data_IF_806465029557
#
_entry.id   IF_806465029557
#
_cell.length_a   1.000
_cell.length_b   1.000
_cell.length_c   1.000
_cell.angle_alpha   90.00
_cell.angle_beta   90.00
_cell.angle_gamma   90.00
#
_symmetry.space_group_name_H-M   'P 1'
#
loop_
_entity.id
_entity.type
_entity.pdbx_description
1 polymer ?
#
# COMPACT_ATOMS: atom_id res chain seq x y z
N UNK A 1 50.24 53.52 12.59
CA UNK A 1 49.20 53.82 14.09
C UNK A 1 47.27 53.73 14.05
N UNK A 2 47.51 53.84 13.11
CA UNK A 2 45.49 54.47 12.65
C UNK A 2 44.81 52.52 12.21
N UNK A 3 45.85 51.94 11.67
CA UNK A 3 45.39 50.31 11.35
C UNK A 3 44.80 49.35 12.37
N UNK A 4 46.21 49.51 13.51
CA UNK A 4 45.59 49.08 14.36
C UNK A 4 44.50 49.10 15.59
N UNK A 5 43.56 50.27 15.54
CA UNK A 5 42.87 50.63 16.19
C UNK A 5 41.47 50.14 15.15
N UNK A 6 41.17 50.27 14.07
CA UNK A 6 40.23 49.85 12.84
C UNK A 6 40.58 48.29 13.48
N UNK A 7 41.26 47.26 13.48
CA UNK A 7 41.16 45.86 13.65
C UNK A 7 41.13 45.37 15.08
N UNK A 8 41.27 46.34 15.96
CA UNK A 8 40.68 45.91 17.75
C UNK A 8 39.37 46.67 17.41
N UNK A 9 38.52 47.51 17.01
CA UNK A 9 37.28 47.70 16.74
C UNK A 9 36.48 47.08 16.04
N UNK A 10 37.13 46.44 15.03
CA UNK A 10 36.00 45.68 14.03
C UNK A 10 36.15 43.97 14.88
N UNK A 11 37.14 43.75 15.77
CA UNK A 11 37.09 42.36 16.70
C UNK A 11 36.21 42.39 17.58
N UNK A 12 35.92 43.22 18.22
CA UNK A 12 35.12 43.83 19.38
C UNK A 12 33.75 43.98 19.11
N UNK A 13 33.21 44.16 17.90
CA UNK A 13 32.01 44.48 17.15
C UNK A 13 31.75 43.10 17.14
N UNK A 14 32.59 41.92 16.31
CA UNK A 14 32.38 41.04 15.87
C UNK A 14 32.21 39.58 17.04
N UNK A 15 33.06 40.30 18.10
CA UNK A 15 32.68 39.44 19.30
C UNK A 15 31.39 39.57 20.06
N UNK A 16 31.07 40.99 19.72
CA UNK A 16 29.44 42.08 20.30
C UNK A 16 28.27 41.11 19.98
N UNK A 17 28.04 41.41 17.98
CA UNK A 17 27.33 40.55 17.68
C UNK A 17 27.34 38.95 17.82
N UNK A 18 28.65 38.44 17.90
CA UNK A 18 28.61 36.97 18.66
C UNK A 18 27.72 36.43 19.38
N UNK A 19 27.54 37.83 20.99
CA UNK A 19 26.83 37.52 21.78
C UNK A 19 25.40 37.63 21.88
N UNK A 20 25.20 38.93 20.94
CA UNK A 20 24.06 39.18 20.87
C UNK A 20 22.85 38.30 20.26
N UNK A 21 23.81 37.17 19.49
CA UNK A 21 22.74 36.01 18.91
C UNK A 21 22.74 34.61 19.24
N UNK A 22 23.65 35.05 20.42
CA UNK A 22 23.57 33.69 21.33
C UNK A 22 22.49 34.00 22.05
N UNK A 23 22.52 35.28 22.49
CA UNK A 23 21.49 35.74 23.49
C UNK A 23 19.79 35.64 22.61
N UNK A 24 19.64 35.76 21.67
CA UNK A 24 18.86 35.42 20.97
C UNK A 24 18.20 34.02 20.62
N UNK A 25 19.14 33.42 20.63
CA UNK A 25 18.34 31.88 20.58
C UNK A 25 18.71 31.35 22.04
N UNK A 26 19.43 31.60 22.89
CA UNK A 26 18.75 31.39 24.43
C UNK A 26 17.42 31.83 24.47
N UNK A 27 16.59 33.71 24.17
CA UNK A 27 15.66 33.72 24.20
C UNK A 27 14.43 32.89 23.77
N UNK A 28 14.56 32.19 22.20
CA UNK A 28 13.84 31.69 21.94
C UNK A 28 14.00 30.04 22.32
N UNK A 29 15.02 29.37 22.74
CA UNK A 29 14.91 28.58 23.64
C UNK A 29 13.73 28.67 25.15
N UNK A 30 14.00 29.37 25.69
CA UNK A 30 13.15 29.97 26.70
C UNK A 30 11.58 30.15 26.50
N UNK A 31 11.44 30.77 25.81
CA UNK A 31 10.03 30.99 25.25
C UNK A 31 9.74 29.18 24.55
N UNK A 32 10.19 28.56 23.82
CA UNK A 32 9.80 27.11 24.00
C UNK A 32 9.84 26.34 25.25
N UNK A 33 10.56 26.86 26.19
CA UNK A 33 10.71 26.19 27.66
C UNK A 33 9.27 26.07 28.05
N UNK A 34 8.45 27.34 28.20
CA UNK A 34 7.37 27.98 28.77
C UNK A 34 6.35 27.55 28.06
N UNK A 35 6.36 27.55 26.80
CA UNK A 35 5.65 26.88 25.81
C UNK A 35 5.46 25.38 26.68
N UNK A 36 6.37 24.66 26.32
CA UNK A 36 6.16 23.37 26.62
C UNK A 36 5.64 22.91 28.25
N UNK A 37 6.15 23.57 29.20
CA UNK A 37 5.54 23.56 30.51
C UNK A 37 3.83 24.24 30.35
N UNK A 38 3.46 24.68 29.39
CA UNK A 38 2.14 25.24 29.63
C UNK A 38 1.53 23.82 28.57
N UNK A 39 2.36 23.10 28.20
CA UNK A 39 1.40 22.10 27.40
C UNK A 39 0.99 22.52 25.65
N UNK A 40 1.90 23.55 25.45
CA UNK A 40 1.68 24.26 24.06
C UNK A 40 2.51 23.45 23.52
N UNK A 41 2.18 22.01 22.86
CA UNK A 41 3.57 21.70 22.33
C UNK A 41 4.25 21.90 20.70
N UNK A 42 3.28 22.79 19.67
CA UNK A 42 3.74 23.31 18.95
C UNK A 42 4.19 24.96 19.07
N UNK A 43 3.55 25.34 20.04
CA UNK A 43 4.58 26.53 19.96
C UNK A 43 5.79 26.10 20.83
N UNK A 44 6.28 25.18 21.68
CA UNK A 44 7.43 24.62 22.02
C UNK A 44 7.89 24.22 20.82
N UNK A 45 7.60 23.54 19.55
CA UNK A 45 8.33 23.47 18.61
C UNK A 45 8.58 24.71 17.82
N UNK A 46 7.74 25.52 17.76
CA UNK A 46 8.47 26.93 16.91
C UNK A 46 9.54 27.51 17.45
N UNK A 47 9.46 27.54 19.00
CA UNK A 47 10.43 28.48 19.65
C UNK A 47 11.33 27.96 19.88
N UNK A 48 11.89 25.98 20.07
CA UNK A 48 12.69 25.53 19.23
C UNK A 48 13.70 25.62 18.04
N UNK A 49 12.83 25.86 16.88
CA UNK A 49 12.82 26.07 15.43
C UNK A 49 14.08 27.22 15.54
N UNK A 50 13.40 27.82 15.90
CA UNK A 50 13.99 29.62 15.70
C UNK A 50 15.29 29.71 16.36
N UNK A 51 15.19 28.84 17.53
CA UNK A 51 16.47 28.64 18.64
C UNK A 51 17.71 27.76 17.44
N UNK A 52 17.26 26.79 16.58
CA UNK A 52 18.12 25.76 15.94
C UNK A 52 18.36 27.08 14.75
N UNK A 53 17.71 27.95 14.17
CA UNK A 53 17.96 28.06 12.84
C UNK A 53 18.41 29.69 12.91
N UNK A 54 19.04 30.08 14.22
CA UNK A 54 20.12 30.73 14.96
C UNK A 54 21.55 29.76 15.03
N UNK A 55 21.40 29.01 16.11
CA UNK A 55 22.64 27.98 16.70
C UNK A 55 22.27 26.52 16.10
N UNK A 56 22.61 26.09 15.08
CA UNK A 56 22.45 24.79 14.62
C UNK A 56 23.35 23.44 14.97
N UNK A 57 24.20 23.96 16.15
CA UNK A 57 24.86 22.68 16.64
C UNK A 57 24.89 22.92 18.09
N UNK A 58 23.64 23.09 18.41
CA UNK A 58 22.97 23.27 20.10
C UNK A 58 22.62 22.51 20.19
N UNK A 59 22.84 21.13 20.60
CA UNK A 59 22.38 19.72 20.97
C UNK A 59 21.33 19.98 22.02
N UNK A 60 21.16 20.82 22.79
CA UNK A 60 20.17 20.82 23.71
C UNK A 60 18.83 21.69 22.75
N UNK A 61 18.78 22.34 22.07
CA UNK A 61 17.67 22.93 20.96
C UNK A 61 17.21 21.71 21.09
N UNK A 62 17.55 21.09 19.51
CA UNK A 62 17.57 19.29 19.61
C UNK A 62 16.85 18.69 20.39
N UNK A 63 17.10 18.39 21.61
CA UNK A 63 17.03 17.38 22.52
C UNK A 63 15.34 17.92 23.30
N UNK A 64 15.51 19.15 23.30
CA UNK A 64 14.00 19.76 23.65
C UNK A 64 13.15 19.96 22.61
N UNK A 65 13.54 19.96 21.20
CA UNK A 65 12.23 19.83 20.39
C UNK A 65 12.12 18.55 20.43
N UNK A 66 12.52 17.77 20.18
CA UNK A 66 12.71 15.95 20.42
C UNK A 66 11.37 15.72 21.36
N UNK A 67 11.81 16.45 22.66
CA UNK A 67 10.74 15.83 23.85
C UNK A 67 9.54 16.80 23.25
N UNK A 68 9.15 17.77 22.82
CA UNK A 68 8.05 18.37 22.37
C UNK A 68 7.61 17.29 21.22
N UNK A 69 8.07 16.82 20.29
CA UNK A 69 7.53 16.07 19.64
C UNK A 69 7.06 14.67 19.83
N UNK A 70 7.63 14.57 20.97
CA UNK A 70 7.53 12.73 21.30
C UNK A 70 6.03 13.31 22.16
N UNK A 71 5.91 14.49 22.71
CA UNK A 71 4.46 14.84 23.65
C UNK A 71 3.11 15.63 22.43
N UNK A 72 3.61 15.66 21.46
CA UNK A 72 2.14 15.83 20.41
C UNK A 72 2.19 14.95 19.40
N UNK A 73 2.69 13.50 20.03
CA UNK A 73 2.24 12.20 19.74
C UNK A 73 2.67 11.85 18.14
N UNK A 74 1.84 12.85 17.00
CA UNK A 74 1.84 12.98 15.60
C UNK A 74 3.29 12.68 14.82
N UNK A 75 4.19 13.43 15.81
CA UNK A 75 5.60 13.59 14.92
C UNK A 75 6.75 12.60 15.98
N UNK A 76 6.25 11.70 15.75
CA UNK A 76 7.45 10.62 16.33
C UNK A 76 8.62 10.23 15.45
N UNK A 77 8.08 10.14 14.15
CA UNK A 77 9.72 10.30 13.20
C UNK A 77 10.38 11.63 13.52
N UNK A 78 10.02 12.42 13.46
CA UNK A 78 10.68 13.84 13.80
C UNK A 78 11.28 13.83 15.10
N UNK A 79 10.54 13.63 16.06
CA UNK A 79 11.48 13.33 17.31
C UNK A 79 12.55 12.62 17.03
N UNK A 80 12.71 11.06 16.69
CA UNK A 80 13.81 10.08 16.00
C UNK A 80 14.74 11.52 15.76
N UNK A 81 15.06 11.74 14.34
CA UNK A 81 15.68 13.05 13.48
C UNK A 81 16.42 13.89 14.64
N UNK A 82 15.71 14.79 15.53
CA UNK A 82 16.20 15.49 16.31
C UNK A 82 17.46 14.48 17.75
N UNK A 83 16.94 13.73 18.25
CA UNK A 83 17.48 12.70 18.60
C UNK A 83 18.53 12.25 18.32
N UNK A 84 18.51 11.52 16.84
CA UNK A 84 19.66 11.39 16.37
C UNK A 84 20.44 12.77 15.98
N UNK A 85 20.26 13.43 15.64
CA UNK A 85 20.97 15.00 15.64
C UNK A 85 21.95 15.37 17.51
N UNK A 86 20.87 14.75 18.34
CA UNK A 86 21.87 15.26 19.62
C UNK A 86 22.96 14.30 19.40
N UNK A 87 22.72 13.35 19.47
CA UNK A 87 23.99 12.00 19.55
C UNK A 87 24.98 12.82 18.96
N UNK A 88 24.75 12.81 17.57
CA UNK A 88 25.59 13.79 16.62
C UNK A 88 26.67 14.44 16.98
N UNK A 89 25.91 15.28 17.77
CA UNK A 89 26.43 16.94 18.06
C UNK A 89 27.14 16.51 20.04
N UNK A 90 26.93 15.61 20.46
CA UNK A 90 27.63 14.94 21.66
C UNK A 90 27.34 13.61 21.87
N UNK A 91 28.45 13.23 21.26
CA UNK A 91 28.34 11.36 21.74
C UNK A 91 28.51 11.13 23.06
N UNK A 92 29.12 12.30 24.03
CA UNK A 92 29.15 11.43 25.42
C UNK A 92 27.80 12.35 26.09
N UNK A 93 27.02 12.68 25.73
CA UNK A 93 26.07 12.98 26.59
C UNK A 93 24.78 12.10 26.98
N UNK A 94 25.07 11.91 27.92
CA UNK A 94 23.86 10.36 28.19
C UNK A 94 22.55 10.81 28.18
N UNK A 95 21.86 12.30 28.38
CA UNK A 95 20.97 12.64 28.07
C UNK A 95 20.01 12.59 26.03
N UNK A 96 21.20 12.49 25.44
CA UNK A 96 21.18 11.95 24.23
C UNK A 96 20.41 10.99 24.29
N UNK A 97 21.23 9.85 24.55
CA UNK A 97 20.93 8.75 24.44
C UNK A 97 19.35 8.25 24.92
N UNK A 98 19.09 9.02 26.30
CA UNK A 98 17.55 9.10 26.74
C UNK A 98 16.84 9.38 26.05
N UNK A 99 16.87 10.60 24.89
CA UNK A 99 16.01 10.87 23.68
C UNK A 99 15.80 10.23 22.81
N UNK A 100 17.02 9.57 22.44
CA UNK A 100 16.98 8.46 21.23
C UNK A 100 16.08 7.33 21.63
N UNK A 101 16.64 6.65 22.96
CA UNK A 101 16.02 5.43 23.07
C UNK A 101 14.40 5.96 22.93
N UNK A 102 14.20 7.09 23.35
CA UNK A 102 12.63 7.55 24.15
C UNK A 102 11.55 7.59 23.10
N UNK A 103 12.67 8.53 21.48
CA UNK A 103 11.67 8.54 20.41
C UNK A 103 11.87 6.63 19.65
N UNK A 104 12.76 5.99 19.78
CA UNK A 104 12.60 4.48 19.44
C UNK A 104 11.94 3.84 19.82
N UNK A 105 11.60 4.01 21.09
CA UNK A 105 10.51 3.26 21.88
C UNK A 105 8.81 3.81 21.45
N UNK A 106 9.10 4.97 21.39
CA UNK A 106 7.42 5.78 20.84
C UNK A 106 6.77 4.91 19.50
N UNK A 107 8.20 5.15 18.41
CA UNK A 107 7.89 4.07 17.38
C UNK A 107 7.94 2.64 17.43
N UNK A 108 7.84 2.42 18.76
CA UNK A 108 7.77 0.93 18.40
C UNK A 108 9.36 0.12 18.15
N UNK A 109 10.35 0.18 17.82
CA UNK A 109 11.16 0.33 17.93
C UNK A 109 12.19 -0.33 18.51
N UNK A 110 12.15 -1.42 19.81
CA UNK A 110 12.05 -1.66 20.81
C UNK A 110 13.41 -2.11 21.00
N UNK A 111 13.95 -2.77 20.10
CA UNK A 111 15.03 -3.46 20.05
C UNK A 111 16.24 -2.48 20.18
N UNK A 112 16.37 -1.43 19.12
CA UNK A 112 17.09 -0.32 19.08
C UNK A 112 16.82 0.43 20.36
N UNK A 113 15.75 0.64 21.33
CA UNK A 113 15.66 1.47 22.31
C UNK A 113 16.58 0.63 23.34
N UNK A 114 16.77 -0.41 23.51
CA UNK A 114 17.00 -1.12 24.55
C UNK A 114 19.02 -1.17 24.00
N UNK A 115 19.18 -1.25 22.78
CA UNK A 115 20.41 -0.96 22.55
C UNK A 115 20.98 0.67 23.19
N UNK A 116 20.24 1.47 22.50
CA UNK A 116 20.77 2.79 22.52
C UNK A 116 20.33 3.16 24.37
N UNK A 117 19.47 2.71 25.35
CA UNK A 117 19.48 3.35 26.58
C UNK A 117 20.85 2.37 27.02
N UNK A 118 20.56 0.94 26.58
CA UNK A 118 22.49 0.52 26.99
C UNK A 118 23.50 1.25 27.53
N UNK A 119 24.02 2.12 25.85
CA UNK A 119 24.87 2.85 24.96
C UNK A 119 25.14 3.75 25.97
N UNK A 120 23.93 4.31 26.28
CA UNK A 120 23.68 5.56 27.12
C UNK A 120 23.88 5.68 28.96
N UNK A 121 23.85 4.37 29.04
CA UNK A 121 24.10 3.85 30.65
C UNK A 121 25.72 3.08 30.65
N UNK A 122 26.06 2.84 29.24
CA UNK A 122 27.80 3.02 29.11
C UNK A 122 28.11 4.17 29.68
N UNK A 123 27.75 5.43 29.69
CA UNK A 123 28.50 6.54 29.66
C UNK A 123 27.66 7.62 30.60
N UNK A 124 26.50 6.88 31.71
CA UNK A 124 26.68 7.36 32.87
C UNK A 124 26.00 6.04 33.29
N UNK A 125 26.64 5.27 34.24
CA UNK A 125 26.04 3.88 34.71
C UNK A 125 25.24 4.15 36.19
N UNK A 126 25.15 5.15 36.75
CA UNK A 126 24.20 5.46 37.63
C UNK A 126 22.94 6.79 37.59
N UNK A 127 22.36 6.58 36.21
CA UNK A 127 21.50 6.92 35.49
C UNK A 127 19.75 6.59 35.79
N UNK A 128 19.43 6.84 37.04
CA UNK A 128 18.09 6.23 37.28
C UNK A 128 16.97 5.82 36.22
N UNK A 129 17.06 7.02 35.03
CA UNK A 129 16.38 7.23 34.61
C UNK A 129 16.26 6.40 33.42
N UNK A 130 17.70 6.96 32.53
CA UNK A 130 18.19 5.94 31.77
C UNK A 130 17.66 3.93 32.43
N UNK A 131 18.17 3.84 33.32
CA UNK A 131 17.51 2.58 33.89
C UNK A 131 16.28 2.23 34.05
N UNK A 132 15.33 3.08 34.19
CA UNK A 132 14.19 2.94 34.25
C UNK A 132 13.38 2.62 32.45
N UNK A 133 14.09 3.35 32.07
CA UNK A 133 13.89 3.62 30.44
C UNK A 133 14.17 2.01 29.81
N UNK A 134 15.12 1.89 30.38
CA UNK A 134 15.93 -0.05 29.49
C UNK A 134 14.96 -0.91 29.91
N UNK A 135 14.71 -0.44 31.24
CA UNK A 135 13.27 -1.72 32.17
C UNK A 135 12.13 -1.66 30.94
N UNK A 136 11.60 -0.14 31.05
CA UNK A 136 10.50 -0.09 30.19
C UNK A 136 10.72 -0.75 28.94
N UNK A 137 11.45 -0.54 27.71
CA UNK A 137 12.11 -0.55 26.71
C UNK A 137 11.99 -2.51 26.36
N UNK A 138 12.71 -3.22 27.80
CA UNK A 138 12.55 -4.66 27.77
C UNK A 138 11.28 -5.10 27.32
N UNK A 139 10.54 -4.78 28.32
CA UNK A 139 9.13 -5.19 28.85
C UNK A 139 8.76 -4.90 27.40
N UNK A 140 8.28 -3.71 26.78
CA UNK A 140 7.90 -3.58 25.47
C UNK A 140 8.43 -4.27 24.26
N UNK A 141 9.44 -4.70 24.58
CA UNK A 141 10.38 -5.83 23.39
C UNK A 141 9.68 -7.33 23.55
N UNK A 142 9.92 -7.78 24.99
CA UNK A 142 9.13 -8.80 25.19
C UNK A 142 7.16 -8.66 24.96
N UNK A 143 6.82 -7.95 24.85
CA UNK A 143 5.33 -8.27 24.87
C UNK A 143 4.91 -7.77 23.30
N UNK A 144 6.00 -7.37 22.72
CA UNK A 144 5.83 -7.35 20.80
C UNK A 144 6.16 -8.83 20.70
N UNK A 145 7.39 -9.39 21.04
CA UNK A 145 7.63 -10.62 20.63
C UNK A 145 6.77 -11.26 20.56
N UNK A 146 6.25 -11.67 22.14
CA UNK A 146 4.47 -12.58 22.64
C UNK A 146 3.88 -12.35 21.60
N UNK A 147 3.18 -10.99 21.18
CA UNK A 147 2.23 -10.93 20.45
C UNK A 147 2.65 -11.11 18.86
N UNK A 148 3.67 -10.72 18.21
CA UNK A 148 4.02 -11.33 17.03
C UNK A 148 3.94 -12.74 17.16
N UNK A 149 4.41 -13.94 18.07
CA UNK A 149 4.72 -15.04 18.08
C UNK A 149 3.36 -15.42 18.30
N UNK A 150 2.07 -14.68 19.14
CA UNK A 150 0.57 -15.26 18.97
C UNK A 150 0.22 -15.15 17.33
N UNK A 151 0.32 -13.86 16.79
CA UNK A 151 -0.01 -13.28 15.22
C UNK A 151 0.73 -14.67 14.46
N UNK A 152 1.79 -14.93 14.45
CA UNK A 152 2.33 -16.09 13.58
C UNK A 152 1.76 -17.32 13.39
N UNK A 153 1.61 -17.50 15.13
CA UNK A 153 0.45 -18.76 15.45
C UNK A 153 -1.14 -18.88 14.54
N UNK A 154 -1.53 -17.92 14.53
CA UNK A 154 -2.47 -17.92 14.40
C UNK A 154 -2.73 -17.70 12.41
N UNK A 155 -1.72 -16.63 11.94
CA UNK A 155 -1.83 -16.69 10.22
C UNK A 155 -1.07 -18.43 9.83
N UNK A 156 -0.69 -19.16 10.33
CA UNK A 156 -0.04 -20.67 10.02
C UNK A 156 -1.26 -21.79 10.57
N UNK A 157 -2.26 -21.38 11.51
CA UNK A 157 -3.61 -22.34 11.58
C UNK A 157 -4.45 -21.71 10.27
N UNK A 158 -4.63 -20.71 10.22
CA UNK A 158 -5.42 -20.13 8.99
C UNK A 158 -5.08 -21.08 7.38
N UNK A 159 -3.58 -20.97 7.66
CA UNK A 159 -2.57 -21.12 5.94
C UNK A 159 -3.15 -22.81 5.99
N UNK A 160 -3.10 -23.24 6.85
CA UNK A 160 -3.18 -25.35 7.10
C UNK A 160 -4.82 -25.35 6.42
N UNK A 161 -5.63 -24.83 7.43
CA UNK A 161 -7.06 -24.47 7.02
C UNK A 161 -7.45 -24.29 5.96
N UNK A 162 -6.50 -23.61 4.79
CA UNK A 162 -6.86 -22.96 3.53
C UNK A 162 -5.72 -24.14 2.62
N UNK A 163 -5.41 -24.81 3.09
CA UNK A 163 -4.57 -26.04 2.13
C UNK A 163 -5.68 -27.04 2.36
N UNK A 164 -6.10 -27.60 3.44
CA UNK A 164 -7.10 -28.20 4.03
C UNK A 164 -8.21 -28.35 3.35
N UNK A 165 -8.88 -26.93 2.69
CA UNK A 165 -10.07 -26.43 2.09
C UNK A 165 -9.71 -26.58 0.60
N UNK A 166 -8.36 -26.45 0.08
CA UNK A 166 -7.98 -26.67 -1.11
C UNK A 166 -7.78 -28.04 -1.42
N UNK A 167 -7.06 -29.06 -0.87
CA UNK A 167 -6.76 -30.46 -0.81
C UNK A 167 -7.95 -30.81 -1.14
N UNK A 168 -9.54 -30.63 0.30
CA UNK A 168 -10.86 -31.31 -0.33
C UNK A 168 -11.59 -30.82 -1.55
N UNK A 169 -11.45 -29.34 -1.77
CA UNK A 169 -11.85 -28.94 -2.85
C UNK A 169 -11.58 -29.98 -4.38
N UNK A 170 -10.09 -30.02 -4.30
CA UNK A 170 -9.45 -30.86 -5.37
C UNK A 170 -10.12 -32.55 -5.65
N UNK A 171 -10.35 -32.96 -4.08
CA UNK A 171 -10.76 -34.78 -3.96
C UNK A 171 -12.39 -34.39 -4.53
N UNK A 172 -13.00 -33.53 -4.57
CA UNK A 172 -14.50 -33.26 -4.80
C UNK A 172 -13.97 -33.05 -6.48
N UNK A 173 -13.24 -32.26 -7.00
CA UNK A 173 -13.57 -32.12 -8.60
C UNK A 173 -13.13 -33.50 -8.81
N UNK A 174 -12.24 -34.08 -8.57
CA UNK A 174 -11.53 -35.86 -8.73
C UNK A 174 -12.88 -36.48 -9.04
N UNK A 175 -13.30 -36.63 -7.80
CA UNK A 175 -14.59 -37.40 -7.71
C UNK A 175 -15.69 -36.85 -8.61
N UNK A 176 -16.23 -35.97 -8.69
CA UNK A 176 -16.77 -35.56 -9.72
C UNK A 176 -16.51 -36.01 -11.12
N UNK A 177 -15.52 -35.43 -12.06
CA UNK A 177 -14.76 -36.68 -12.70
C UNK A 177 -14.87 -37.61 -13.21
N UNK A 178 -14.47 -38.46 -12.29
CA UNK A 178 -14.12 -39.87 -12.12
C UNK A 178 -15.73 -40.62 -12.46
N UNK A 179 -17.17 -39.96 -11.58
CA UNK A 179 -18.62 -40.08 -11.57
C UNK A 179 -18.68 -39.53 -13.37
N UNK A 180 -18.80 -38.61 -13.52
CA UNK A 180 -18.74 -37.93 -15.12
C UNK A 180 -18.31 -39.06 -16.52
N UNK A 181 -17.27 -39.45 -15.80
CA UNK A 181 -16.21 -41.10 -16.86
C UNK A 181 -16.80 -42.13 -16.82
N UNK A 182 -17.60 -42.63 -15.23
CA UNK A 182 -18.62 -43.28 -15.41
C UNK A 182 -20.11 -43.78 -15.90
N UNK A 183 -20.69 -42.60 -15.66
CA UNK A 183 -21.62 -42.53 -16.61
C UNK A 183 -21.33 -42.50 -18.38
N UNK A 184 -20.77 -42.03 -18.57
CA UNK A 184 -19.96 -42.07 -20.16
C UNK A 184 -19.54 -42.82 -20.52
N UNK A 185 -19.30 -43.84 -19.97
CA UNK A 185 -18.93 -45.48 -19.93
C UNK A 185 -20.14 -46.42 -20.18
N UNK A 186 -21.21 -45.88 -18.85
CA UNK A 186 -22.11 -46.68 -19.43
C UNK A 186 -23.13 -46.32 -20.34
N UNK A 187 -22.99 -44.66 -20.73
CA UNK A 187 -23.63 -44.41 -22.24
C UNK A 187 -23.49 -44.94 -23.07
N UNK A 188 -22.05 -45.44 -23.17
CA UNK A 188 -21.32 -46.00 -23.98
C UNK A 188 -21.98 -47.39 -24.65
N UNK A 189 -22.02 -47.83 -22.97
CA UNK A 189 -22.98 -49.05 -23.42
C UNK A 189 -23.95 -49.56 -23.89
N UNK A 190 -24.72 -48.84 -23.77
CA UNK A 190 -26.08 -48.55 -24.28
C UNK A 190 -26.05 -48.34 -25.50
N UNK A 191 -25.19 -48.11 -26.10
CA UNK A 191 -25.29 -47.14 -27.55
C UNK A 191 -24.85 -47.99 -29.10
N UNK A 192 -24.16 -48.98 -28.38
CA UNK A 192 -23.52 -50.17 -29.34
C UNK A 192 -23.44 -51.78 -29.68
N UNK A 193 -24.20 -52.46 -29.81
CA UNK A 193 -23.70 -53.95 -30.46
C UNK A 193 -22.85 -53.10 -31.79
N UNK A 194 -21.56 -53.61 -32.15
CA UNK A 194 -20.51 -53.67 -33.21
C UNK A 194 -19.24 -53.91 -32.89
N UNK A 195 -18.98 -55.45 -32.86
CA UNK A 195 -17.43 -55.70 -33.17
C UNK A 195 -16.92 -55.66 -34.46
N UNK A 196 -15.78 -54.55 -34.55
CA UNK A 196 -14.97 -54.53 -35.51
C UNK A 196 -13.36 -54.03 -35.07
N UNK A 197 -12.34 -54.68 -35.36
CA UNK A 197 -10.86 -54.40 -35.72
C UNK A 197 -9.91 -53.52 -34.90
N UNK A 198 -8.94 -54.00 -34.38
CA UNK A 198 -7.40 -53.53 -34.36
C UNK A 198 -7.25 -51.69 -34.83
N UNK A 199 -7.24 -50.98 -33.42
CA UNK A 199 -7.42 -50.01 -33.81
C UNK A 199 -5.57 -49.10 -34.23
N UNK A 200 -5.51 -48.83 -36.05
CA UNK A 200 -4.26 -48.52 -36.38
C UNK A 200 -3.63 -47.18 -35.37
N UNK A 201 -4.28 -46.24 -34.67
CA UNK A 201 -3.77 -45.23 -33.74
C UNK A 201 -2.72 -45.82 -32.49
N UNK A 202 -3.35 -46.89 -32.15
CA UNK A 202 -1.96 -47.46 -30.76
C UNK A 202 -0.86 -47.56 -31.31
N UNK A 203 -0.79 -48.29 -32.72
CA UNK A 203 1.08 -48.19 -33.23
C UNK A 203 1.61 -46.92 -33.22
N UNK A 204 0.72 -46.13 -33.72
CA UNK A 204 1.23 -44.61 -34.07
C UNK A 204 1.69 -43.90 -32.92
N UNK A 205 0.53 -44.40 -31.91
CA UNK A 205 1.36 -43.48 -30.44
C UNK A 205 2.33 -44.43 -29.86
N UNK A 206 2.18 -45.25 -30.16
CA UNK A 206 3.87 -45.93 -29.52
C UNK A 206 5.09 -45.59 -30.64
N UNK A 207 4.72 -45.18 -31.44
CA UNK A 207 6.31 -45.00 -32.65
C UNK A 207 6.32 -43.38 -32.37
N UNK A 208 5.50 -42.83 -31.80
CA UNK A 208 5.60 -41.41 -31.30
C UNK A 208 6.04 -40.85 -29.93
N UNK A 209 5.68 -42.05 -29.14
CA UNK A 209 6.67 -42.18 -27.78
C UNK A 209 7.70 -42.48 -27.90
N UNK A 210 8.10 -42.94 -29.28
CA UNK A 210 10.31 -43.43 -29.65
C UNK A 210 11.15 -42.12 -29.76
N UNK A 211 10.11 -40.72 -30.19
CA UNK A 211 11.01 -40.14 -30.92
C UNK A 211 11.26 -38.21 -30.04
N UNK A 212 10.71 -38.83 -28.42
CA UNK A 212 10.76 -38.28 -27.63
C UNK A 212 12.28 -37.73 -26.99
N UNK A 213 13.91 -37.90 -28.00
CA UNK A 213 14.64 -37.47 -27.93
C UNK A 213 14.58 -35.83 -27.13
N UNK A 214 14.88 -36.16 -26.26
CA UNK A 214 14.86 -34.89 -24.47
C UNK A 214 16.02 -34.32 -24.86
N UNK A 215 16.02 -33.16 -25.50
CA UNK A 215 16.88 -31.60 -25.73
C UNK A 215 17.28 -31.74 -24.42
N UNK A 216 19.04 -31.65 -24.09
CA UNK A 216 19.11 -31.10 -21.96
C UNK A 216 18.80 -29.72 -22.18
N UNK A 217 17.92 -29.57 -20.99
CA UNK A 217 17.54 -28.26 -20.47
C UNK A 217 18.20 -27.08 -20.96
N UNK A 218 19.33 -27.19 -20.55
CA UNK A 218 20.50 -26.01 -20.51
C UNK A 218 21.07 -26.11 -22.35
N UNK A 219 20.61 -26.07 -22.98
CA UNK A 219 20.42 -26.12 -24.52
C UNK A 219 18.93 -25.53 -25.09
N UNK A 220 18.00 -25.93 -24.31
CA UNK A 220 16.46 -25.42 -24.88
C UNK A 220 16.56 -23.89 -24.45
N UNK A 221 16.86 -23.46 -23.30
CA UNK A 221 17.06 -22.37 -22.49
C UNK A 221 17.74 -21.27 -23.26
N UNK A 222 19.14 -21.97 -23.40
CA UNK A 222 19.96 -21.27 -24.65
C UNK A 222 19.82 -20.54 -25.81
N UNK A 223 18.88 -21.82 -26.35
CA UNK A 223 18.00 -21.39 -27.44
C UNK A 223 16.96 -20.26 -27.90
N UNK A 224 16.57 -20.23 -26.41
CA UNK A 224 15.57 -19.07 -26.07
C UNK A 224 15.68 -18.40 -25.55
N UNK A 225 17.03 -18.06 -25.19
CA UNK A 225 17.88 -16.94 -24.87
C UNK A 225 18.44 -16.14 -26.24
N UNK A 226 18.50 -16.85 -27.44
CA UNK A 226 18.96 -16.22 -28.20
C UNK A 226 18.06 -15.64 -29.56
N UNK A 227 16.72 -16.05 -29.06
CA UNK A 227 15.76 -15.65 -29.74
C UNK A 227 15.06 -14.31 -29.45
N UNK A 228 14.98 -13.86 -28.44
CA UNK A 228 14.76 -12.56 -27.82
C UNK A 228 15.66 -11.78 -27.98
N UNK A 229 17.14 -11.83 -27.57
CA UNK A 229 18.72 -10.85 -27.36
C UNK A 229 18.77 -10.92 -29.29
N UNK A 230 19.03 -11.54 -30.32
CA UNK A 230 19.48 -10.64 -31.58
C UNK A 230 18.49 -10.05 -32.40
N UNK A 231 16.93 -10.13 -31.72
CA UNK A 231 16.21 -9.41 -32.69
C UNK A 231 16.33 -7.89 -32.58
N UNK A 232 16.38 -7.48 -34.13
CA UNK A 232 16.23 -5.54 -34.17
C UNK A 232 14.95 -5.55 -33.44
N UNK A 233 15.05 -4.17 -32.71
CA UNK A 233 14.20 -3.23 -32.59
C UNK A 233 13.99 -2.36 -33.83
N UNK A 234 14.02 -2.44 -34.21
CA UNK A 234 14.42 -1.03 -35.51
C UNK A 234 14.77 0.25 -35.03
N UNK A 235 14.20 1.39 -35.64
CA UNK A 235 14.52 2.89 -35.13
C UNK A 235 13.79 3.38 -34.14
N UNK A 236 14.68 4.41 -33.40
CA UNK A 236 13.26 5.22 -31.76
C UNK A 236 12.41 5.41 -32.64
N UNK A 237 12.39 6.19 -33.96
CA UNK A 237 11.19 6.60 -34.28
C UNK A 237 9.92 5.64 -34.23
N UNK A 238 10.37 4.51 -35.13
CA UNK A 238 9.28 3.36 -35.02
C UNK A 238 9.27 2.82 -33.45
N UNK A 239 9.92 2.54 -32.71
CA UNK A 239 9.14 2.67 -31.36
C UNK A 239 8.34 3.67 -30.56
N UNK A 240 8.89 4.50 -30.73
CA UNK A 240 7.70 5.43 -29.99
C UNK A 240 6.32 5.35 -31.06
N UNK A 241 6.78 5.38 -32.66
CA UNK A 241 5.26 5.56 -33.44
C UNK A 241 4.58 4.19 -33.01
N UNK A 242 4.92 3.07 -32.08
CA UNK A 242 4.68 1.69 -31.97
C UNK A 242 4.18 2.14 -30.54
N UNK A 243 5.09 2.52 -29.75
CA UNK A 243 4.37 2.60 -28.16
C UNK A 243 3.41 3.31 -28.10
N UNK A 244 3.08 4.86 -28.77
CA UNK A 244 2.23 5.79 -28.70
C UNK A 244 1.32 5.83 -29.79
N UNK A 245 1.09 4.31 -30.62
CA UNK A 245 -0.35 4.12 -31.01
C UNK A 245 -1.38 4.85 -31.00
N UNK A 246 -2.45 5.24 -32.06
CA UNK A 246 -3.55 5.10 -32.02
C UNK A 246 -4.67 4.44 -30.26
N UNK A 247 -4.78 4.50 -29.57
CA UNK A 247 -5.46 3.43 -28.39
C UNK A 247 -4.23 2.74 -27.86
N UNK A 248 -2.44 3.30 -27.48
CA UNK A 248 -2.21 2.93 -26.68
C UNK A 248 -2.14 2.45 -25.33
N UNK A 249 -2.79 2.90 -24.93
CA UNK A 249 -3.23 2.62 -22.97
C UNK A 249 -4.02 1.36 -23.09
N UNK A 250 -4.68 1.15 -24.26
CA UNK A 250 -4.83 -0.52 -24.74
C UNK A 250 -3.99 -1.30 -24.98
N UNK A 251 -3.75 -1.12 -26.14
CA UNK A 251 -2.76 -1.86 -26.32
C UNK A 251 -1.30 -2.45 -25.44
N UNK A 252 -1.22 -1.31 -24.99
CA UNK A 252 0.16 -1.62 -24.00
C UNK A 252 0.17 -1.96 -22.85
N UNK A 253 -1.32 -2.65 -22.06
CA UNK A 253 -1.51 -3.26 -21.23
C UNK A 253 -1.08 -4.55 -20.88
N UNK A 254 -0.71 -5.20 -22.02
CA UNK A 254 -0.40 -6.86 -22.12
C UNK A 254 1.61 -6.21 -22.27
N UNK A 255 2.05 -6.15 -21.29
CA UNK A 255 3.55 -5.90 -20.82
C UNK A 255 4.35 -6.93 -22.02
N UNK A 256 4.14 -7.77 -22.30
CA UNK A 256 4.82 -9.06 -22.88
C UNK A 256 4.94 -8.77 -24.34
N UNK A 257 3.64 -7.90 -25.25
CA UNK A 257 3.33 -7.09 -26.85
C UNK A 257 4.09 -5.92 -26.33
N UNK A 258 4.29 -5.15 -24.79
CA UNK A 258 5.10 -3.81 -25.35
C UNK A 258 6.97 -3.86 -25.38
N UNK A 259 7.00 -5.01 -24.31
CA UNK A 259 8.55 -5.33 -24.41
C UNK A 259 8.65 -6.06 -25.92
N UNK A 260 8.01 -6.65 -26.49
CA UNK A 260 8.04 -7.58 -27.88
C UNK A 260 8.86 -8.74 -27.34
N UNK A 261 8.50 -9.38 -26.16
CA UNK A 261 8.53 -10.80 -25.80
C UNK A 261 7.55 -12.13 -25.77
N UNK A 262 7.64 -13.05 -25.78
CA UNK A 262 6.86 -14.36 -25.88
C UNK A 262 6.39 -14.46 -24.08
N UNK A 263 5.43 -15.38 -23.77
CA UNK A 263 5.12 -16.27 -22.51
C UNK A 263 6.41 -16.83 -22.46
N UNK A 264 7.25 -17.46 -23.17
CA UNK A 264 8.61 -18.22 -22.50
C UNK A 264 9.72 -17.40 -22.36
N UNK A 265 9.86 -16.16 -22.26
CA UNK A 265 10.64 -15.25 -21.98
C UNK A 265 11.28 -15.74 -20.37
N UNK A 266 12.76 -15.71 -20.33
CA UNK A 266 13.01 -15.26 -18.62
C UNK A 266 13.19 -14.01 -18.25
N UNK A 267 13.42 -14.19 -16.82
CA UNK A 267 13.85 -12.85 -16.31
C UNK A 267 14.54 -12.30 -16.94
N UNK A 268 15.67 -12.68 -17.33
CA UNK A 268 17.40 -11.98 -18.19
C UNK A 268 17.31 -11.52 -19.48
N UNK A 269 15.93 -12.66 -20.43
CA UNK A 269 15.45 -11.46 -21.69
C UNK A 269 14.70 -10.96 -21.26
N UNK A 270 13.83 -10.49 -20.47
CA UNK A 270 13.03 -9.51 -19.83
C UNK A 270 13.66 -7.81 -19.23
N UNK A 271 15.09 -7.90 -18.37
CA UNK A 271 15.76 -7.21 -18.20
C UNK A 271 16.73 -6.87 -19.65
N UNK A 272 17.08 -7.57 -20.52
CA UNK A 272 18.04 -7.28 -20.80
C UNK A 272 17.09 -6.41 -22.69
N UNK A 273 15.66 -6.85 -22.63
CA UNK A 273 15.31 -6.32 -23.64
C UNK A 273 14.31 -5.03 -22.85
N UNK A 274 13.98 -4.78 -22.10
CA UNK A 274 13.83 -3.50 -21.33
C UNK A 274 15.69 -2.86 -21.16
N UNK A 275 16.58 -3.23 -21.11
CA UNK A 275 17.92 -2.03 -21.09
C UNK A 275 17.72 -1.72 -22.47
N UNK A 276 17.48 -2.62 -23.77
CA UNK A 276 17.61 -1.82 -24.85
C UNK A 276 16.61 -1.21 -25.45
N UNK A 277 15.38 -1.28 -25.00
CA UNK A 277 14.21 -0.71 -25.58
C UNK A 277 14.11 1.05 -24.57
N UNK A 278 14.59 0.41 -23.36
CA UNK A 278 14.54 1.70 -22.76
C UNK A 278 15.80 2.92 -22.79
N UNK A 279 17.05 2.42 -23.80
CA UNK A 279 18.09 3.19 -24.00
C UNK A 279 17.77 3.54 -25.25
N UNK A 280 16.86 3.02 -26.38
CA UNK A 280 16.28 3.48 -27.56
C UNK A 280 15.26 4.56 -27.14
N UNK A 281 14.10 4.30 -26.28
CA UNK A 281 13.16 5.57 -26.12
C UNK A 281 13.64 6.80 -24.77
N UNK A 282 14.75 6.67 -24.71
CA UNK A 282 15.19 7.33 -23.59
C UNK A 282 15.25 8.49 -23.42
N UNK A 283 14.33 9.85 -22.74
CA UNK A 283 14.07 11.00 -23.19
C UNK A 283 15.54 11.90 -22.87
N UNK A 284 16.38 11.66 -22.31
CA UNK A 284 17.89 12.44 -22.63
C UNK A 284 18.68 11.95 -23.50
N UNK A 285 18.18 11.01 -24.67
CA UNK A 285 19.12 10.45 -25.50
C UNK A 285 18.46 11.13 -26.50
N UNK A 286 16.98 11.35 -26.60
CA UNK A 286 16.27 12.09 -27.68
C UNK A 286 15.47 12.68 -27.16
N UNK A 287 16.35 14.62 -26.69
CA UNK A 287 15.79 15.09 -26.71
C UNK A 287 15.25 16.12 -27.37
N UNK A 288 15.67 15.58 -28.79
CA UNK A 288 14.52 16.08 -30.40
C UNK A 288 12.96 15.48 -30.51
N UNK A 289 12.76 14.98 -29.61
CA UNK A 289 11.61 14.05 -29.32
C UNK A 289 10.93 13.99 -28.22
N UNK A 290 9.46 15.27 -28.10
CA UNK A 290 8.81 15.64 -26.98
C UNK A 290 8.13 14.34 -26.29
N UNK A 291 7.86 12.98 -27.23
CA UNK A 291 6.93 11.97 -26.84
C UNK A 291 8.08 10.94 -26.44
N UNK A 292 9.39 10.99 -26.19
CA UNK A 292 10.21 9.85 -25.53
C UNK A 292 9.61 9.69 -23.89
N UNK A 293 9.58 10.56 -23.35
CA UNK A 293 9.12 10.44 -21.94
C UNK A 293 7.95 9.85 -22.13
N UNK A 294 6.36 9.89 -22.11
CA UNK A 294 5.80 9.19 -22.54
C UNK A 294 6.14 7.40 -22.71
N UNK A 295 6.59 6.90 -24.03
CA UNK A 295 6.97 6.03 -24.40
C UNK A 295 8.04 5.31 -23.69
N UNK A 296 8.86 5.75 -22.81
CA UNK A 296 9.56 5.48 -21.90
C UNK A 296 9.18 5.08 -20.75
N UNK A 297 8.02 5.95 -20.48
CA UNK A 297 7.05 5.34 -19.37
C UNK A 297 6.46 3.91 -19.38
N UNK A 298 5.90 3.70 -20.77
CA UNK A 298 5.40 2.64 -20.94
C UNK A 298 5.78 1.36 -20.73
N UNK A 299 7.31 1.81 -21.84
CA UNK A 299 8.31 0.57 -21.32
C UNK A 299 8.42 0.32 -20.20
N UNK A 300 9.14 1.36 -19.10
CA UNK A 300 9.02 1.39 -17.62
C UNK A 300 8.13 0.29 -16.93
N UNK A 301 6.62 0.87 -17.38
CA UNK A 301 5.49 0.01 -16.76
C UNK A 301 5.28 -1.12 -17.21
N UNK A 302 5.88 -1.76 -18.03
CA UNK A 302 6.05 -3.06 -18.84
C UNK A 302 6.67 -3.90 -18.18
N UNK A 303 8.12 -3.21 -18.08
CA UNK A 303 8.98 -3.83 -16.66
C UNK A 303 8.82 -4.23 -15.70
N UNK A 304 8.55 -3.42 -14.96
CA UNK A 304 8.19 -3.86 -13.27
C UNK A 304 7.05 -4.74 -13.24
N UNK A 305 5.83 -4.54 -14.10
CA UNK A 305 4.64 -5.72 -14.26
C UNK A 305 5.41 -7.51 -14.26
N UNK A 306 6.18 -7.46 -15.18
CA UNK A 306 6.77 -8.42 -15.82
C UNK A 306 7.63 -9.15 -14.79
N UNK A 307 8.57 -8.24 -13.64
CA UNK A 307 9.36 -8.53 -12.86
C UNK A 307 8.95 -9.50 -11.55
N UNK A 308 7.35 -9.14 -11.39
CA UNK A 308 6.65 -9.69 -10.69
C UNK A 308 5.88 -10.62 -10.54
N UNK A 309 6.22 -11.92 -10.10
CA UNK A 309 6.59 -13.59 -10.98
C UNK A 309 5.20 -13.57 -10.93
N UNK A 310 3.91 -13.05 -10.00
CA UNK A 310 2.67 -13.44 -9.62
C UNK A 310 2.00 -12.78 -10.79
N UNK A 311 2.42 -11.48 -11.33
CA UNK A 311 1.63 -10.65 -12.49
C UNK A 311 1.88 -11.29 -13.74
N UNK A 312 3.42 -11.54 -13.71
CA UNK A 312 3.96 -12.48 -15.10
C UNK A 312 3.05 -13.91 -15.32
N UNK A 313 3.09 -14.73 -14.10
CA UNK A 313 2.41 -15.57 -14.03
C UNK A 313 0.73 -15.84 -14.66
N UNK A 314 -0.02 -14.68 -14.02
CA UNK A 314 -1.44 -14.19 -14.13
C UNK A 314 -1.70 -14.06 -15.47
N UNK A 315 -0.68 -13.18 -15.99
CA UNK A 315 -0.79 -12.32 -17.31
C UNK A 315 -0.60 -13.35 -18.83
N UNK A 316 0.58 -14.34 -18.58
CA UNK A 316 0.48 -15.21 -19.59
C UNK A 316 -0.14 -16.27 -19.61
N UNK A 317 -0.93 -16.60 -18.39
CA UNK A 317 -1.97 -17.99 -17.94
C UNK A 317 -3.03 -17.08 -18.85
N UNK A 318 -3.59 -15.73 -18.85
CA UNK A 318 -4.44 -14.96 -19.22
C UNK A 318 -4.41 -15.09 -20.78
N UNK A 319 -3.06 -14.97 -21.48
CA UNK A 319 -2.92 -14.81 -22.86
C UNK A 319 -3.22 -16.32 -23.51
N UNK A 320 -2.53 -17.32 -22.84
CA UNK A 320 -3.09 -18.61 -23.37
C UNK A 320 -4.40 -19.14 -23.04
N UNK A 321 -5.10 -18.58 -21.88
CA UNK A 321 -6.89 -18.93 -22.31
C UNK A 321 -7.69 -17.86 -23.03
N UNK A 322 -6.88 -16.89 -23.04
CA UNK A 322 -7.83 -15.93 -24.84
C UNK A 322 -7.17 -17.02 -25.77
N UNK A 323 -5.80 -17.25 -26.05
CA UNK A 323 -5.36 -18.01 -27.29
C UNK A 323 -6.04 -18.84 -27.85
N UNK A 324 -6.14 -20.20 -26.93
CA UNK A 324 -6.56 -21.37 -26.78
C UNK A 324 -8.60 -21.27 -27.34
N UNK A 325 -9.10 -20.05 -26.55
CA UNK A 325 -10.78 -19.96 -26.27
C UNK A 325 -10.52 -19.65 -28.21
N UNK A 326 -9.43 -18.58 -28.67
CA UNK A 326 -9.48 -18.72 -30.08
C UNK A 326 -9.65 -19.06 -31.30
N UNK A 327 -8.73 -20.25 -30.86
CA UNK A 327 -8.55 -21.76 -31.50
C UNK A 327 -9.21 -22.29 -31.71
N UNK A 328 -10.33 -22.11 -30.53
CA UNK A 328 -11.27 -23.54 -30.12
C UNK A 328 -12.35 -22.67 -30.72
N UNK A 329 -12.54 -21.28 -30.87
CA UNK A 329 -13.57 -20.67 -31.82
C UNK A 329 -13.75 -20.94 -33.32
N UNK A 330 -12.52 -20.67 -33.52
CA UNK A 330 -11.80 -20.41 -35.52
C UNK A 330 -11.98 -22.16 -35.43
N UNK A 331 -11.83 -23.56 -34.66
CA UNK A 331 -11.84 -24.44 -35.02
C UNK A 331 -13.61 -25.26 -35.41
N UNK A 332 -14.17 -24.22 -34.00
CA UNK A 332 -15.54 -24.61 -34.34
C UNK A 332 -16.38 -23.88 -35.56
N UNK A 333 -16.04 -22.70 -35.98
CA UNK A 333 -16.45 -21.97 -37.32
C UNK A 333 -16.19 -23.01 -38.42
N UNK A 334 -15.03 -23.78 -38.20
CA UNK A 334 -14.84 -24.82 -39.92
C UNK A 334 -15.15 -25.54 -39.67
N UNK A 335 -15.48 -26.38 -38.11
CA UNK A 335 -16.16 -27.47 -38.07
C UNK A 335 -17.33 -27.42 -38.81
N UNK A 336 -18.35 -26.54 -38.46
CA UNK A 336 -19.63 -26.30 -39.19
C UNK A 336 -19.85 -25.94 -40.53
N UNK A 337 -18.55 -25.46 -41.39
CA UNK A 337 -18.25 -25.70 -42.87
C UNK A 337 -17.94 -24.28 -43.05
N UNK A 338 -17.57 -23.30 -42.24
CA UNK A 338 -17.33 -22.17 -42.87
C UNK A 338 -15.82 -21.96 -43.47
N UNK A 339 -15.78 -21.81 -44.58
CA UNK A 339 -14.37 -22.12 -45.18
C UNK A 339 -13.31 -21.11 -44.86
N UNK A 340 -12.14 -21.40 -44.89
CA UNK A 340 -11.18 -20.90 -43.97
C UNK A 340 -10.77 -19.59 -44.59
N UNK A 341 -11.04 -19.36 -46.04
CA UNK A 341 -11.15 -18.09 -46.58
C UNK A 341 -12.21 -16.83 -46.07
N UNK A 342 -13.11 -17.18 -46.00
CA UNK A 342 -13.82 -16.11 -45.48
C UNK A 342 -13.71 -16.22 -44.08
N UNK A 343 -13.53 -16.90 -43.35
CA UNK A 343 -13.29 -16.78 -41.55
C UNK A 343 -11.64 -15.64 -41.89
N UNK A 344 -11.09 -15.70 -42.84
CA UNK A 344 -10.19 -14.87 -42.79
C UNK A 344 -9.89 -13.61 -43.27
N UNK A 345 -11.27 -13.29 -43.97
CA UNK A 345 -11.61 -11.84 -44.24
C UNK A 345 -12.59 -11.66 -43.18
N UNK A 346 -13.45 -12.17 -42.21
CA UNK A 346 -14.19 -11.61 -41.45
C UNK A 346 -13.25 -11.61 -40.10
N UNK A 347 -12.10 -12.02 -39.64
CA UNK A 347 -11.71 -11.96 -38.32
C UNK A 347 -10.35 -11.55 -38.64
N UNK A 348 -9.54 -11.91 -39.97
CA UNK A 348 -8.19 -11.08 -40.36
C UNK A 348 -8.03 -12.65 -39.99
N UNK A 349 -6.01 -13.04 -39.86
CA UNK A 349 -5.02 -13.74 -39.87
C UNK A 349 -5.42 -14.02 -38.24
N UNK A 350 -4.97 -15.61 -38.17
CA UNK A 350 -5.11 -16.35 -36.97
C UNK A 350 -4.57 -15.61 -35.65
N UNK A 351 -3.02 -14.77 -35.77
CA UNK A 351 -2.24 -13.91 -35.12
C UNK A 351 -3.02 -12.67 -34.97
N UNK A 352 -3.48 -12.51 -36.08
CA UNK A 352 -4.41 -11.15 -35.61
C UNK A 352 -5.11 -10.78 -34.76
N UNK A 353 -6.27 -11.98 -35.00
CA UNK A 353 -7.70 -12.24 -34.15
C UNK A 353 -6.94 -12.82 -33.22
N UNK A 354 -6.40 -13.64 -32.79
CA UNK A 354 -5.34 -13.68 -31.02
C UNK A 354 -5.12 -12.36 -30.96
N UNK A 355 -4.15 -11.38 -31.04
CA UNK A 355 -3.67 -10.48 -30.96
C UNK A 355 -5.20 -9.56 -30.28
N UNK A 356 -6.10 -9.18 -30.94
CA UNK A 356 -7.06 -8.29 -30.84
C UNK A 356 -8.25 -8.69 -29.23
N UNK A 357 -8.16 -10.42 -29.66
CA UNK A 357 -9.04 -10.65 -28.63
C UNK A 357 -8.18 -10.38 -27.17
N UNK A 358 -6.58 -10.83 -27.43
CA UNK A 358 -6.10 -9.73 -25.79
C UNK A 358 -6.08 -8.88 -25.91
N UNK A 359 -6.29 -8.10 -26.73
CA UNK A 359 -6.19 -6.62 -26.21
C UNK A 359 -7.64 -6.23 -25.42
N UNK A 360 -8.71 -6.90 -25.83
CA UNK A 360 -9.93 -6.87 -25.30
C UNK A 360 -10.18 -7.31 -24.43
N UNK A 361 -9.30 -8.78 -23.51
CA UNK A 361 -9.47 -9.38 -22.48
C UNK A 361 -9.00 -7.99 -21.29
N UNK A 362 -7.76 -7.97 -21.82
CA UNK A 362 -6.98 -6.63 -20.89
C UNK A 362 -7.56 -5.48 -20.73
N UNK A 363 -7.99 -5.35 -21.59
CA UNK A 363 -9.24 -3.88 -21.42
C UNK A 363 -10.25 -4.18 -20.60
N UNK A 364 -11.12 -5.10 -20.85
CA UNK A 364 -12.24 -5.77 -19.55
C UNK A 364 -11.30 -5.90 -18.06
N UNK A 365 -10.52 -6.37 -18.47
CA UNK A 365 -9.70 -6.24 -16.83
C UNK A 365 -9.58 -4.90 -16.27
N UNK A 366 -8.67 -4.30 -17.28
CA UNK A 366 -8.84 -2.95 -16.61
C UNK A 366 -9.42 -2.10 -16.15
N UNK A 367 -10.74 -1.90 -17.00
CA UNK A 367 -12.10 -1.64 -16.39
C UNK A 367 -12.83 -1.95 -15.66
N UNK A 368 -12.70 -2.67 -15.49
CA UNK A 368 -13.27 -3.97 -13.82
C UNK A 368 -12.26 -3.37 -12.88
N UNK A 369 -11.04 -3.39 -12.65
CA UNK A 369 -10.14 -3.04 -11.84
C UNK A 369 -10.37 -1.41 -11.33
N UNK A 370 -10.80 -0.35 -12.44
CA UNK A 370 -11.40 0.76 -12.12
C UNK A 370 -12.72 1.04 -11.51
N UNK A 371 -13.44 0.10 -12.08
CA UNK A 371 -14.50 -0.39 -11.29
C UNK A 371 -14.67 -0.50 -9.81
N UNK A 372 -13.89 -1.56 -9.43
CA UNK A 372 -13.96 -1.85 -8.03
C UNK A 372 -13.09 -1.01 -7.11
N UNK A 373 -12.16 -0.30 -7.72
CA UNK A 373 -11.38 0.57 -6.81
C UNK A 373 -12.37 1.78 -7.01
N UNK A 374 -13.00 2.76 -7.99
CA UNK A 374 -14.20 4.02 -7.52
C UNK A 374 -14.96 3.23 -6.75
N UNK A 375 -15.66 1.84 -6.50
CA UNK A 375 -16.42 1.71 -5.70
C UNK A 375 -15.76 1.50 -4.09
N UNK A 376 -14.44 1.20 -4.05
CA UNK A 376 -13.51 0.88 -2.61
C UNK A 376 -13.74 2.55 -2.30
N UNK A 377 -13.08 3.75 -3.68
CA UNK A 377 -12.98 4.97 -3.16
C UNK A 377 -14.57 5.74 -2.32
N UNK A 378 -15.35 5.46 -2.85
CA UNK A 378 -16.63 5.87 -2.63
C UNK A 378 -17.60 5.22 -1.04
N UNK A 379 -16.73 3.76 -0.91
CA UNK A 379 -16.94 3.23 0.21
C UNK A 379 -16.64 3.93 1.14
N UNK A 380 -14.71 4.23 1.27
CA UNK A 380 -13.72 5.37 2.47
C UNK A 380 -14.83 6.80 2.47
N UNK A 381 -15.11 7.45 1.57
CA UNK A 381 -15.57 8.41 1.78
C UNK A 381 -17.09 8.53 2.50
N UNK A 382 -17.32 7.28 1.97
CA UNK A 382 -18.91 7.27 2.90
C UNK A 382 -18.33 6.48 5.18
N UNK A 383 -17.57 6.08 4.71
CA UNK A 383 -17.36 5.56 6.04
C UNK A 383 -16.18 6.44 7.26
N UNK A 384 -15.67 7.83 5.80
CA UNK A 384 -14.98 8.86 6.49
C UNK A 384 -16.33 10.29 6.92
N UNK A 385 -17.50 10.46 6.21
CA UNK A 385 -18.41 11.31 5.90
C UNK A 385 -19.51 10.68 7.54
N UNK A 386 -19.44 9.43 8.01
CA UNK A 386 -19.99 8.57 9.04
C UNK A 386 -19.23 9.16 10.16
N UNK A 387 -17.87 8.51 9.74
CA UNK A 387 -16.79 9.49 11.16
C UNK A 387 -17.10 11.04 12.12
N UNK A 388 -16.90 11.57 10.84
CA UNK A 388 -17.11 12.85 10.92
C UNK A 388 -18.58 13.33 11.35
N UNK A 389 -19.65 12.80 10.89
CA UNK A 389 -20.82 13.00 11.76
C UNK A 389 -20.96 12.69 12.55
N UNK A 390 -21.20 11.31 12.98
CA UNK A 390 -20.55 10.65 14.74
C UNK A 390 -20.00 11.77 15.81
N UNK A 391 -18.71 12.16 14.85
CA UNK A 391 -17.98 13.23 15.53
C UNK A 391 -18.71 14.56 15.79
N UNK A 392 -19.28 15.27 14.88
CA UNK A 392 -20.18 15.96 14.93
C UNK A 392 -21.21 15.96 16.25
N UNK A 393 -22.01 14.84 15.75
CA UNK A 393 -23.13 14.48 16.92
C UNK A 393 -22.74 14.51 18.02
N UNK A 394 -21.47 13.75 18.60
CA UNK A 394 -20.60 13.76 19.75
C UNK A 394 -20.59 15.00 20.42
N UNK A 395 -20.23 15.95 19.14
CA UNK A 395 -19.64 17.56 20.07
C UNK A 395 -20.91 18.41 20.52
N UNK A 396 -21.61 17.97 18.97
CA UNK A 396 -22.88 18.90 19.78
C UNK A 396 -23.51 18.24 20.76
N UNK A 397 -23.50 17.03 21.13
CA UNK A 397 -23.98 16.21 22.35
C UNK A 397 -23.61 16.72 24.02
N UNK A 398 -22.26 16.99 23.83
CA UNK A 398 -21.16 17.69 24.57
C UNK A 398 -21.55 19.12 24.81
N UNK A 399 -21.63 19.96 23.80
CA UNK A 399 -21.86 21.10 23.62
C UNK A 399 -23.18 21.51 24.54
N UNK A 400 -24.14 20.86 23.41
CA UNK A 400 -25.67 20.64 24.28
C UNK A 400 -25.72 20.49 26.03
N UNK A 401 -25.11 19.58 26.45
CA UNK A 401 -24.86 19.39 28.33
C UNK A 401 -24.14 20.65 28.91
N UNK A 402 -23.09 21.03 28.10
CA UNK A 402 -22.29 21.95 28.62
C UNK A 402 -23.31 23.22 28.63
N UNK A 403 -23.87 23.59 27.95
CA UNK A 403 -25.08 24.32 27.50
C UNK A 403 -26.40 24.42 28.60
N UNK A 404 -26.97 23.10 28.82
CA UNK A 404 -27.91 22.80 29.61
C UNK A 404 -27.38 23.04 31.12
N UNK A 405 -26.44 22.38 31.33
CA UNK A 405 -25.42 22.80 32.72
C UNK A 405 -25.07 24.32 32.90
N UNK A 406 -24.92 24.92 31.99
CA UNK A 406 -24.91 26.36 31.90
C UNK A 406 -26.35 27.19 32.40
N UNK A 407 -27.24 26.95 31.69
CA UNK A 407 -29.14 27.17 32.28
C UNK A 407 -29.43 26.32 33.11
N UNK A 408 -29.30 25.40 33.64
CA UNK A 408 -29.47 24.78 34.86
C UNK A 408 -28.63 24.82 35.96
N UNK A 409 -27.74 26.03 35.80
CA UNK A 409 -27.20 26.46 37.28
C UNK A 409 -28.15 26.85 38.34
N UNK A 410 -27.91 26.53 39.86
CA UNK A 410 -28.81 27.18 40.84
C UNK A 410 -29.10 28.17 41.04
N UNK A 411 -28.34 28.90 40.52
CA UNK A 411 -28.74 30.47 40.73
C UNK A 411 -30.22 30.80 39.53
N UNK A 412 -30.73 29.72 38.41
CA UNK A 412 -31.71 30.37 37.75
C UNK A 412 -32.77 29.59 37.57
N UNK A 413 -32.64 28.50 38.58
CA UNK A 413 -33.54 28.01 38.74
C UNK A 413 -34.52 27.72 40.12
N UNK A 414 -34.27 28.78 40.99
CA UNK A 414 -34.58 29.44 42.07
C UNK A 414 -35.30 31.15 41.25
N UNK A 415 -35.96 30.63 40.86
CA UNK A 415 -36.93 32.32 40.93
C UNK A 415 -37.05 33.02 42.24
N UNK A 416 -36.65 34.56 42.11
CA UNK A 416 -36.40 34.75 43.43
C UNK A 416 -37.28 34.61 44.55
N UNK A 417 -37.54 34.78 45.98
CA UNK A 417 -37.97 34.83 46.56
C UNK A 417 -39.25 35.25 46.63
N UNK A 418 -39.55 36.33 46.25
CA UNK A 418 -41.04 36.78 45.99
C UNK A 418 -41.44 36.60 44.43
N UNK A 419 -41.12 35.75 43.52
CA UNK A 419 -41.65 35.10 42.35
C UNK A 419 -42.64 33.43 43.31
N UNK A 420 -42.01 32.97 43.97
CA UNK A 420 -42.36 32.16 45.10
C UNK A 420 -43.99 32.06 45.70
N UNK A 421 -44.28 33.27 46.20
CA UNK A 421 -45.43 34.18 46.65
C UNK A 421 -46.41 34.35 45.75
N UNK A 422 -46.22 34.35 43.95
CA UNK A 422 -47.43 35.04 43.49
C UNK A 422 -47.49 33.21 42.26
N UNK A 423 -48.67 32.40 42.95
CA UNK A 423 -48.59 31.65 43.02
C UNK A 423 -49.18 30.93 41.53
N UNK A 424 -48.37 30.44 40.84
CA UNK A 424 -48.18 30.57 39.25
C UNK A 424 -47.61 29.01 39.06
N UNK A 425 -48.68 27.85 38.44
CA UNK A 425 -48.55 26.64 38.55
C UNK A 425 -47.63 26.53 37.14
N UNK A 426 -46.80 26.12 36.64
CA UNK A 426 -45.98 26.14 35.46
C UNK A 426 -46.18 24.51 35.23
N UNK A 427 -46.81 23.99 34.44
CA UNK A 427 -46.80 22.47 33.98
C UNK A 427 -45.31 21.90 33.53
N UNK A 428 -45.05 20.99 34.39
CA UNK A 428 -43.85 20.10 34.03
C UNK A 428 -43.79 19.16 33.08
N UNK A 429 -43.32 19.92 31.79
CA UNK A 429 -43.09 19.18 30.27
C UNK A 429 -41.72 18.63 30.86
N UNK A 430 -42.06 17.45 31.61
CA UNK A 430 -40.79 16.30 31.50
C UNK A 430 -40.52 15.66 30.10
N UNK A 431 -39.97 16.10 29.45
CA UNK A 431 -39.65 15.20 27.93
C UNK A 431 -38.34 15.16 28.28
N UNK A 432 -37.97 14.06 28.94
CA UNK A 432 -36.56 13.46 29.21
C UNK A 432 -35.46 13.19 27.92
N UNK A 433 -34.74 13.74 27.90
CA UNK A 433 -33.52 13.68 26.85
C UNK A 433 -33.18 12.11 26.63
N UNK A 434 -33.09 11.41 27.23
CA UNK A 434 -32.90 9.97 27.36
C UNK A 434 -33.71 9.57 26.09
N UNK A 435 -34.85 9.88 26.00
CA UNK A 435 -35.63 9.36 24.61
C UNK A 435 -35.38 9.66 23.12
N UNK A 436 -34.37 11.03 22.83
CA UNK A 436 -34.48 11.36 21.97
C UNK A 436 -33.36 10.60 21.59
N UNK A 437 -31.92 10.72 22.25
CA UNK A 437 -30.80 9.40 22.07
C UNK A 437 -31.11 8.14 21.87
N UNK A 438 -32.01 7.27 22.46
CA UNK A 438 -32.20 5.89 22.00
C UNK A 438 -32.37 5.81 20.78
N UNK A 439 -33.42 6.98 20.27
CA UNK A 439 -34.15 6.47 18.40
C UNK A 439 -33.28 6.98 17.73
N UNK A 440 -31.71 7.95 18.27
CA UNK A 440 -30.74 7.97 17.05
C UNK A 440 -29.93 6.98 17.50
N UNK A 441 -29.57 6.25 18.32
CA UNK A 441 -28.98 4.98 18.17
C UNK A 441 -28.79 4.14 17.65
N UNK A 442 -30.11 3.80 16.91
CA UNK A 442 -30.71 2.62 16.51
C UNK A 442 -30.25 2.81 15.09
N UNK A 443 -30.06 3.63 14.37
CA UNK A 443 -29.37 3.92 12.68
C UNK A 443 -28.69 2.83 12.46
N UNK A 444 -28.45 1.61 11.83
CA UNK A 444 -27.39 0.57 11.75
C UNK A 444 -26.50 0.90 11.14
N UNK A 445 -25.07 0.84 11.77
CA UNK A 445 -23.88 0.93 11.25
C UNK A 445 -23.64 0.28 9.95
N UNK A 446 -22.73 0.82 8.77
CA UNK A 446 -22.47 0.48 7.75
C UNK A 446 -21.59 -0.52 7.87
N UNK A 447 -22.59 -1.70 7.14
CA UNK A 447 -21.78 -3.17 7.09
C UNK A 447 -22.51 -3.67 8.10
N UNK A 448 -23.39 -3.37 9.17
CA UNK A 448 -24.28 -4.55 9.26
C UNK A 448 -25.52 -4.37 9.22
N UNK A 449 -25.79 -5.72 8.04
CA UNK A 449 -27.03 -6.29 7.76
C UNK A 449 -27.58 -6.83 8.59
N UNK A 450 -28.94 -6.55 8.91
CA UNK A 450 -29.73 -6.88 9.76
C UNK A 450 -30.46 -7.95 8.98
N UNK A 451 -30.04 -9.28 9.52
CA UNK A 451 -30.39 -10.82 8.73
C UNK A 451 -31.56 -11.01 8.69
N UNK A 452 -32.87 -10.23 8.90
CA UNK A 452 -34.17 -10.00 9.18
C UNK A 452 -34.49 -9.64 7.29
N UNK A 453 -33.89 -8.05 6.76
CA UNK A 453 -34.04 -7.39 6.00
C UNK A 453 -33.82 -7.82 4.84
N UNK A 454 -32.91 -9.03 4.40
CA UNK A 454 -32.79 -9.90 3.30
C UNK A 454 -33.83 -10.44 2.23
N UNK A 455 -34.39 -10.97 3.42
CA UNK A 455 -35.77 -11.94 3.23
C UNK A 455 -37.05 -11.45 2.61
N UNK A 456 -37.06 -9.67 3.12
CA UNK A 456 -38.51 -8.81 2.22
C UNK A 456 -38.13 -8.74 0.86
N UNK A 457 -37.40 -8.62 0.28
CA UNK A 457 -37.17 -7.69 -1.29
C UNK A 457 -37.16 -8.94 -2.13
N UNK A 458 -37.51 -10.24 -1.41
CA UNK A 458 -37.73 -11.51 -2.27
C UNK A 458 -39.14 -12.23 -2.23
N UNK A 459 -40.08 -11.82 -2.69
CA UNK A 459 -41.37 -11.77 -2.95
C UNK A 459 -41.89 -10.75 -4.13
#
# INVERSE_FOLDING_TARGET
MADAGAAKEKHGQDAQEEEDWKIQAEAFKNEGNEAFKTGKWKEAIEGYTRAIDIDPDNKVYFSNRSAAYLKLGDAKSKALKDAERCVELAPEWSKSFSRLGAAQHALGRFDGAVQTFKAGLAIDPNNAGLESSLAAAKEAQETDRRERWRQAAIERDIEEERLSKKDALKAKAKAEAAEAAEAKAAAAVEAGEGNASGDPLSSFFSEIQGEQKSVPAKKVERVLHDKYTNQDLGTPKEQMDRLLQHNYKWKNLNAFETLQLGQDATVEDIKQRYRKLSTLVHPDKRLDMPLARDAFEEVKKAYQLLLDEDRRKTMAATIDAVCTRVAKERQKKIDKGVALADLTKELGSEEAHKKKACMKEFATIELRRREIEKHRQAQKKREHSQEEAEKDAIRKSVEGEKAWAETERREKRVGGWRDFQKGGNKPKVQKTWKQEMASSSEKPKFGVVDAGDYKKDWK
#
